data_IF_179084071273
#
_entry.id   IF_179084071273
#
_cell.length_a   1.000
_cell.length_b   1.000
_cell.length_c   1.000
_cell.angle_alpha   90.00
_cell.angle_beta   90.00
_cell.angle_gamma   90.00
#
_symmetry.space_group_name_H-M   'P 1'
#
loop_
_entity.id
_entity.type
_entity.pdbx_description
1 polymer ?
#
# COMPACT_ATOMS: atom_id res chain seq x y z
N UNK A 1 7.91 7.42 9.95
CA UNK A 1 6.97 6.01 10.18
C UNK A 1 7.67 4.39 9.64
N UNK A 2 8.74 4.02 8.80
CA UNK A 2 8.83 3.38 8.37
C UNK A 2 9.22 1.87 8.98
N UNK A 3 9.95 1.93 10.19
CA UNK A 3 10.78 0.80 10.65
C UNK A 3 9.02 0.29 11.87
N UNK A 4 8.59 0.89 12.07
CA UNK A 4 7.21 0.66 12.64
C UNK A 4 6.42 -0.26 11.46
N UNK A 5 5.81 0.03 10.04
CA UNK A 5 5.52 -0.70 9.44
C UNK A 5 6.03 -2.08 9.03
N UNK A 6 7.08 -2.06 8.88
CA UNK A 6 8.03 -3.01 8.50
C UNK A 6 7.77 -3.75 9.53
N UNK A 7 7.92 -3.57 11.11
CA UNK A 7 7.52 -4.47 12.00
C UNK A 7 6.09 -5.24 12.12
N UNK A 8 5.29 -4.52 11.61
CA UNK A 8 3.51 -4.84 11.55
C UNK A 8 3.77 -5.24 9.96
N UNK A 9 4.57 -5.92 9.23
CA UNK A 9 4.32 -6.38 8.03
C UNK A 9 4.90 -7.50 7.84
N UNK A 10 6.06 -7.20 8.31
CA UNK A 10 7.07 -8.64 8.66
C UNK A 10 6.80 -9.42 9.73
N UNK A 11 6.16 -10.70 9.69
CA UNK A 11 6.18 -11.24 11.29
C UNK A 11 7.51 -12.05 11.77
N UNK A 12 8.40 -12.24 10.60
CA UNK A 12 9.69 -12.94 11.01
C UNK A 12 11.02 -11.81 10.63
N UNK A 13 11.18 -11.36 11.85
CA UNK A 13 12.25 -10.50 12.23
C UNK A 13 14.17 -11.02 11.48
N UNK A 14 13.66 -12.52 11.22
CA UNK A 14 14.92 -13.47 10.65
C UNK A 14 14.95 -13.51 9.11
N UNK A 15 13.84 -12.65 9.00
CA UNK A 15 13.89 -12.95 7.13
C UNK A 15 14.78 -12.39 6.99
N UNK A 16 15.49 -12.78 5.07
CA UNK A 16 16.91 -11.61 4.29
C UNK A 16 15.74 -10.29 3.79
N UNK A 17 16.59 -9.74 3.61
CA UNK A 17 15.66 -8.44 3.12
C UNK A 17 17.10 -7.90 2.53
N UNK A 18 16.66 -7.57 1.49
CA UNK A 18 17.10 -6.84 0.34
C UNK A 18 16.56 -5.04 0.49
N UNK A 19 17.10 -4.25 0.23
CA UNK A 19 16.59 -2.83 0.52
C UNK A 19 16.52 -2.12 -1.07
N UNK A 20 15.39 -1.66 -0.75
CA UNK A 20 15.21 -0.53 -2.11
C UNK A 20 14.83 1.08 -1.66
N UNK A 21 16.12 1.91 -1.53
CA UNK A 21 15.92 3.35 -0.82
C UNK A 21 16.56 3.86 -1.94
N UNK A 22 15.75 5.20 -1.69
CA UNK A 22 16.53 6.66 -2.13
C UNK A 22 18.07 6.46 -2.06
N UNK A 23 18.65 7.14 -2.91
CA UNK A 23 20.47 6.99 -2.92
C UNK A 23 20.62 7.74 -1.77
N UNK A 24 21.75 7.58 -1.38
CA UNK A 24 22.22 7.77 -0.44
C UNK A 24 21.60 7.85 1.03
N UNK A 25 20.18 6.73 1.76
CA UNK A 25 19.68 6.64 2.39
C UNK A 25 19.45 5.34 2.83
N UNK A 26 20.35 4.65 2.53
CA UNK A 26 20.67 3.02 2.85
C UNK A 26 21.06 3.04 4.14
N UNK A 27 22.48 3.49 4.72
CA UNK A 27 22.47 3.53 5.94
C UNK A 27 21.54 4.07 7.01
N UNK A 28 20.59 5.15 6.63
CA UNK A 28 19.62 5.46 7.50
C UNK A 28 18.62 4.38 7.48
N UNK A 29 18.19 3.92 6.47
CA UNK A 29 17.57 2.54 6.06
C UNK A 29 17.86 1.39 7.01
N UNK A 30 19.02 0.96 6.89
CA UNK A 30 19.37 -0.18 7.91
C UNK A 30 19.62 0.05 9.70
N UNK A 31 19.96 1.62 9.74
CA UNK A 31 19.97 1.49 11.06
C UNK A 31 18.31 1.92 11.49
N UNK A 32 17.75 2.03 11.05
CA UNK A 32 16.20 2.28 11.53
C UNK A 32 15.41 0.89 11.52
N UNK A 33 15.95 -0.34 10.60
CA UNK A 33 15.65 -1.35 11.07
C UNK A 33 16.21 -2.17 11.76
N UNK A 34 17.34 -1.93 12.04
CA UNK A 34 17.89 -2.69 13.05
C UNK A 34 17.51 -2.19 15.06
N UNK A 35 17.06 -0.94 14.58
CA UNK A 35 16.48 -0.48 15.52
C UNK A 35 15.41 -1.54 16.29
N UNK A 36 14.27 -1.87 15.29
CA UNK A 36 13.23 -3.07 15.16
C UNK A 36 13.55 -4.08 15.48
N UNK A 37 14.92 -4.38 15.59
CA UNK A 37 15.00 -5.89 15.31
C UNK A 37 15.68 -6.73 13.89
N UNK A 38 15.17 -6.00 13.01
CA UNK A 38 15.58 -6.39 11.57
C UNK A 38 16.92 -6.41 11.29
N UNK A 39 17.63 -7.28 11.73
CA UNK A 39 19.34 -7.14 11.24
C UNK A 39 19.74 -7.91 10.70
N UNK A 40 19.38 -8.89 9.70
CA UNK A 40 18.73 -9.80 8.64
C UNK A 40 19.47 -9.44 7.18
N UNK A 41 19.79 -7.87 7.20
CA UNK A 41 19.93 -7.23 5.99
C UNK A 41 21.28 -7.94 5.07
N UNK A 42 20.86 -8.46 4.19
CA UNK A 42 21.89 -9.16 2.64
C UNK A 42 22.23 -7.76 1.79
N UNK A 43 21.41 -6.23 1.67
CA UNK A 43 22.27 -5.96 0.78
C UNK A 43 20.91 -4.68 0.31
N UNK A 44 21.34 -3.86 -0.56
CA UNK A 44 20.71 -2.89 -1.04
C UNK A 44 20.77 -2.96 -2.73
N UNK A 45 19.89 -2.32 -3.58
CA UNK A 45 19.96 -2.76 -4.46
C UNK A 45 20.79 -0.91 -5.30
N UNK A 46 22.06 -1.08 -5.80
CA UNK A 46 23.07 0.15 -5.80
C UNK A 46 22.16 0.79 -6.84
N UNK A 47 21.94 2.17 -6.79
CA UNK A 47 21.24 2.97 -7.62
C UNK A 47 19.66 2.62 -8.07
N UNK A 48 18.92 2.27 -7.19
CA UNK A 48 18.25 1.95 -6.89
C UNK A 48 17.05 1.52 -7.89
N UNK A 49 15.93 1.73 -8.09
CA UNK A 49 15.01 1.84 -8.78
C UNK A 49 15.43 2.28 -9.94
N UNK A 50 16.06 3.24 -10.48
CA UNK A 50 16.57 3.59 -11.88
C UNK A 50 17.59 2.66 -12.29
N UNK A 51 18.74 1.86 -11.66
CA UNK A 51 19.31 0.66 -12.40
C UNK A 51 19.04 -0.22 -12.73
N UNK A 52 17.68 -0.68 -11.59
CA UNK A 52 16.67 -1.84 -11.82
C UNK A 52 16.32 -1.69 -13.04
N UNK A 53 15.64 -0.71 -13.81
CA UNK A 53 14.71 -0.30 -15.17
C UNK A 53 15.57 0.25 -16.27
N UNK A 54 17.10 0.60 -16.25
CA UNK A 54 18.17 0.77 -16.63
C UNK A 54 18.78 -0.59 -17.39
N UNK A 55 18.69 -1.30 -16.27
CA UNK A 55 19.18 -3.29 -16.83
C UNK A 55 17.86 -3.97 -17.68
N UNK A 56 17.41 -3.61 -17.89
CA UNK A 56 15.59 -4.15 -18.28
C UNK A 56 15.06 -5.09 -18.01
N UNK A 57 15.29 -5.04 -16.62
CA UNK A 57 14.71 -5.82 -15.32
C UNK A 57 13.32 -5.30 -15.69
N UNK A 58 12.32 -6.40 -15.47
CA UNK A 58 10.77 -6.59 -15.02
C UNK A 58 10.26 -5.68 -13.86
N UNK A 59 9.39 -5.06 -14.08
CA UNK A 59 8.81 -4.15 -13.35
C UNK A 59 7.54 -4.00 -13.51
N UNK A 60 6.74 -3.72 -12.07
CA UNK A 60 5.36 -3.53 -12.39
C UNK A 60 4.84 -2.14 -11.82
N UNK A 61 3.88 -1.89 -11.78
CA UNK A 61 3.09 -0.16 -11.51
C UNK A 61 2.06 -0.94 -10.55
N UNK A 62 1.67 0.09 -9.71
CA UNK A 62 0.18 -0.04 -9.17
C UNK A 62 -0.34 1.90 -9.90
N UNK A 63 -1.84 1.20 -10.64
CA UNK A 63 -2.53 2.35 -11.06
C UNK A 63 -3.07 2.91 -10.38
N UNK A 64 -2.61 4.59 -9.99
CA UNK A 64 -3.49 5.46 -9.38
C UNK A 64 -4.70 5.86 -10.32
N UNK A 65 -5.55 6.87 -9.56
CA UNK A 65 -6.84 7.73 -9.42
C UNK A 65 -6.35 8.63 -8.85
N UNK A 66 -6.67 9.84 -9.05
CA UNK A 66 -7.38 11.18 -7.99
C UNK A 66 -8.49 11.19 -7.61
N UNK A 67 -8.59 11.65 -6.32
CA UNK A 67 -9.91 11.56 -5.42
C UNK A 67 -11.15 12.13 -6.18
N UNK A 68 -10.79 12.90 -7.07
CA UNK A 68 -12.18 13.94 -7.34
C UNK A 68 -12.61 12.80 -8.76
N UNK A 69 -11.61 12.27 -9.68
CA UNK A 69 -12.11 11.48 -10.25
C UNK A 69 -12.40 9.89 -10.17
N UNK A 70 -12.04 9.59 -9.22
CA UNK A 70 -12.53 8.49 -8.38
C UNK A 70 -14.49 8.83 -7.80
N UNK A 71 -14.57 10.09 -7.15
CA UNK A 71 -15.69 10.75 -7.05
C UNK A 71 -16.57 10.65 -7.97
N UNK A 72 -16.79 10.66 -8.70
CA UNK A 72 -17.16 11.05 -10.19
C UNK A 72 -17.32 9.58 -11.09
N UNK A 73 -16.48 8.89 -10.79
CA UNK A 73 -16.44 7.40 -11.05
C UNK A 73 -17.67 6.56 -10.32
N UNK A 74 -17.40 7.03 -8.65
CA UNK A 74 -18.33 6.61 -7.82
C UNK A 74 -19.68 6.51 -7.84
N UNK A 75 -19.95 7.54 -8.11
CA UNK A 75 -21.36 8.49 -8.25
C UNK A 75 -22.41 7.54 -9.05
N UNK A 76 -21.70 7.18 -10.60
CA UNK A 76 -22.26 6.50 -11.60
C UNK A 76 -22.07 4.99 -11.26
N UNK A 77 -21.91 4.29 -11.01
CA UNK A 77 -21.25 2.69 -10.80
C UNK A 77 -20.73 2.50 -9.56
N UNK A 78 -21.32 1.12 -8.71
CA UNK A 78 -20.74 0.42 -8.02
C UNK A 78 -19.74 -0.05 -7.81
N UNK A 79 -18.88 0.85 -7.53
CA UNK A 79 -17.43 0.29 -7.42
C UNK A 79 -17.12 -0.72 -6.08
N UNK A 80 -15.99 -1.99 -6.57
CA UNK A 80 -15.38 -2.16 -5.14
C UNK A 80 -14.41 -1.58 -4.49
N UNK A 81 -14.51 -0.54 -3.44
CA UNK A 81 -13.96 0.15 -2.49
C UNK A 81 -13.29 -0.40 -1.38
N UNK A 82 -12.27 -0.57 -1.21
CA UNK A 82 -10.99 -0.86 -0.29
C UNK A 82 -10.55 -0.05 0.75
N UNK A 83 -11.34 0.13 2.18
CA UNK A 83 -10.24 1.36 2.60
C UNK A 83 -9.65 0.08 4.14
N UNK A 84 -8.07 0.40 3.79
CA UNK A 84 -7.38 -0.48 4.57
C UNK A 84 -6.91 0.36 6.33
N UNK A 85 -7.29 1.63 6.35
CA UNK A 85 -7.80 2.32 7.65
C UNK A 85 -7.90 1.59 9.02
N UNK A 86 -7.98 1.77 10.03
CA UNK A 86 -8.11 0.95 11.06
C UNK A 86 -9.73 1.11 11.33
N UNK A 87 -10.43 0.03 12.17
CA UNK A 87 -12.00 0.44 12.07
C UNK A 87 -12.12 2.00 12.22
N UNK A 88 -11.50 2.51 13.71
CA UNK A 88 -11.95 3.41 14.22
C UNK A 88 -11.89 4.58 13.29
N UNK A 89 -10.99 4.76 12.13
CA UNK A 89 -11.13 5.68 11.48
C UNK A 89 -12.15 5.66 10.46
N UNK A 90 -12.74 4.40 9.90
CA UNK A 90 -13.74 3.96 9.05
C UNK A 90 -15.02 4.21 9.79
N UNK A 91 -14.93 4.04 11.20
CA UNK A 91 -16.20 4.61 11.87
C UNK A 91 -16.42 6.13 11.81
N UNK A 92 -15.45 6.32 11.63
CA UNK A 92 -15.73 8.13 12.09
C UNK A 92 -15.84 8.89 10.61
N UNK A 93 -16.05 8.32 9.68
CA UNK A 93 -16.09 8.42 7.81
C UNK A 93 -15.38 7.95 7.14
N UNK A 94 -15.88 7.62 6.34
CA UNK A 94 -15.79 6.59 5.16
C UNK A 94 -16.27 6.46 3.83
N UNK A 95 -16.00 5.99 2.65
CA UNK A 95 -16.66 6.11 1.11
C UNK A 95 -17.72 5.09 1.77
N UNK A 96 -19.10 5.58 1.73
CA UNK A 96 -20.20 4.50 1.57
C UNK A 96 -20.11 3.10 0.36
N UNK A 97 -20.45 2.39 1.07
CA UNK A 97 -19.98 1.04 0.79
C UNK A 97 -19.29 0.84 0.49
N UNK A 98 -17.99 0.73 1.17
CA UNK A 98 -16.66 0.52 0.81
C UNK A 98 -16.50 -0.51 2.09
N UNK A 99 -15.73 -1.81 1.54
CA UNK A 99 -15.17 -2.66 2.67
C UNK A 99 -13.64 -2.36 3.59
N UNK A 100 -14.19 -2.09 4.63
CA UNK A 100 -13.23 -2.01 6.16
C UNK A 100 -12.46 -3.50 5.79
N UNK A 101 -11.09 -3.26 6.01
CA UNK A 101 -10.09 -4.50 5.99
C UNK A 101 -8.87 -3.45 6.11
N UNK A 102 -8.54 -3.44 7.63
CA UNK A 102 -7.43 -2.74 8.05
C UNK A 102 -5.94 -3.43 7.73
N UNK A 103 -5.28 -2.57 7.33
CA UNK A 103 -3.78 -2.88 6.34
C UNK A 103 -3.14 -4.00 7.35
N UNK A 104 -3.02 -4.21 8.54
CA UNK A 104 -2.17 -5.54 9.29
C UNK A 104 -3.45 -6.73 9.33
N UNK A 105 -4.76 -6.69 9.34
CA UNK A 105 -5.68 -7.66 8.80
C UNK A 105 -5.86 -8.05 7.07
N UNK A 106 -4.87 -7.48 6.24
CA UNK A 106 -5.44 -7.87 4.93
C UNK A 106 -5.03 -9.23 4.67
N UNK A 107 -3.86 -9.60 4.98
CA UNK A 107 -3.44 -10.81 4.45
C UNK A 107 -4.23 -12.10 5.15
N UNK A 108 -4.89 -12.03 6.09
CA UNK A 108 -5.61 -13.12 6.59
C UNK A 108 -6.96 -13.20 6.06
N UNK A 109 -7.28 -11.37 5.61
CA UNK A 109 -9.15 -10.98 5.52
C UNK A 109 -8.57 -11.35 3.32
N UNK A 110 -7.56 -11.92 2.85
CA UNK A 110 -7.81 -12.02 1.26
C UNK A 110 -9.29 -11.75 0.58
N UNK A 111 -9.74 -13.30 1.20
CA UNK A 111 -10.87 -13.83 0.41
C UNK A 111 -12.12 -12.96 0.51
N UNK A 112 -11.68 -12.11 1.35
CA UNK A 112 -13.02 -10.79 1.39
C UNK A 112 -12.80 -10.13 0.25
N UNK A 113 -11.88 -9.83 -0.59
CA UNK A 113 -11.93 -8.77 -1.72
C UNK A 113 -11.88 -9.82 -2.96
N UNK A 114 -12.87 -9.07 -3.79
CA UNK A 114 -13.06 -9.74 -5.12
C UNK A 114 -11.75 -9.70 -5.79
N UNK A 115 -11.05 -10.82 -6.37
CA UNK A 115 -9.91 -11.28 -6.94
C UNK A 115 -9.88 -10.58 -8.60
N UNK A 116 -10.92 -10.86 -9.52
CA UNK A 116 -11.40 -10.14 -10.49
C UNK A 116 -11.99 -9.40 -10.91
N UNK A 117 -12.47 -8.50 -9.93
CA UNK A 117 -13.10 -7.28 -10.37
C UNK A 117 -11.78 -5.85 -9.72
N UNK A 118 -11.96 -4.56 -10.27
CA UNK A 118 -11.24 -3.75 -10.12
C UNK A 118 -11.60 -2.78 -9.16
N UNK A 119 -10.56 -2.75 -7.95
CA UNK A 119 -11.10 -2.72 -6.43
C UNK A 119 -10.11 -1.44 -6.63
N UNK A 120 -10.10 -0.72 -6.15
CA UNK A 120 -10.26 1.08 -5.65
C UNK A 120 -9.78 1.12 -4.14
N UNK A 121 -8.66 1.46 -3.47
CA UNK A 121 -8.11 0.99 -2.38
C UNK A 121 -7.56 2.42 -2.08
N UNK A 122 -8.06 3.04 -0.43
CA UNK A 122 -7.68 4.07 0.08
C UNK A 122 -7.04 3.76 1.30
N UNK A 123 -6.34 4.66 1.68
CA UNK A 123 -6.14 5.04 3.16
C UNK A 123 -5.93 6.39 3.89
N UNK A 124 -5.86 7.06 4.96
CA UNK A 124 -5.82 8.27 5.36
C UNK A 124 -5.11 8.84 4.43
N UNK A 125 -4.27 8.74 4.08
CA UNK A 125 -3.00 9.94 3.28
C UNK A 125 -2.11 9.23 2.15
N UNK A 126 -2.77 7.63 1.54
CA UNK A 126 -1.91 7.37 0.77
C UNK A 126 -0.81 6.11 0.72
N UNK A 127 0.17 6.31 1.89
CA UNK A 127 0.99 5.42 2.35
C UNK A 127 0.86 4.29 3.13
N UNK A 128 -0.39 3.61 3.33
CA UNK A 128 -0.85 2.52 3.65
C UNK A 128 -1.85 1.79 2.58
N UNK A 129 -2.42 2.42 1.65
CA UNK A 129 -2.90 1.49 0.79
C UNK A 129 -2.23 1.14 -0.66
N UNK A 130 -0.96 2.09 -0.81
CA UNK A 130 0.59 1.76 -1.78
C UNK A 130 0.85 0.35 -0.93
N UNK A 131 1.04 0.79 -0.05
CA UNK A 131 1.56 -0.91 0.75
C UNK A 131 0.23 -1.78 0.46
N UNK A 132 -0.86 -2.07 0.93
CA UNK A 132 -1.99 -2.87 0.33
C UNK A 132 -2.19 -3.68 -0.65
N UNK A 133 -1.84 -2.57 -1.81
CA UNK A 133 -2.37 -2.78 -3.23
C UNK A 133 -1.08 -3.53 -3.73
N UNK A 134 0.78 -3.21 -3.24
CA UNK A 134 1.65 -4.41 -3.28
C UNK A 134 1.45 -5.38 -2.60
N UNK A 135 0.68 -5.17 -1.79
CA UNK A 135 0.44 -7.08 -1.19
C UNK A 135 -0.66 -7.77 -1.91
N UNK A 136 -1.60 -7.03 -2.45
CA UNK A 136 -2.99 -7.99 -3.45
C UNK A 136 -2.10 -8.20 -4.68
N UNK A 137 -1.23 -7.28 -5.15
CA UNK A 137 -0.57 -7.81 -6.16
C UNK A 137 0.30 -8.74 -6.54
N UNK A 138 0.79 -8.86 -5.15
CA UNK A 138 1.94 -10.61 -5.14
C UNK A 138 1.09 -11.59 -4.99
N UNK A 139 -0.60 -11.51 -4.61
CA UNK A 139 -1.11 -12.56 -4.42
C UNK A 139 -1.84 -13.01 -5.58
N UNK A 140 -2.01 -11.90 -7.00
CA UNK A 140 -2.27 -12.40 -8.23
C UNK A 140 -3.53 -11.15 -8.19
N UNK A 141 -4.05 -10.50 -7.46
CA UNK A 141 -5.27 -8.90 -7.48
C UNK A 141 -3.99 -8.26 -8.57
N UNK A 142 -4.51 -8.00 -9.65
CA UNK A 142 -3.56 -6.90 -10.30
C UNK A 142 -4.34 -6.30 -11.24
N UNK A 143 -5.55 -6.08 -10.47
CA UNK A 143 -6.54 -4.69 -10.79
C UNK A 143 -6.80 -3.49 -9.73
N UNK A 144 -5.85 -3.74 -9.07
CA UNK A 144 -5.88 -2.48 -8.36
C UNK A 144 -5.84 -1.18 -8.24
N UNK A 145 -6.26 -0.34 -8.46
CA UNK A 145 -6.40 1.32 -8.44
C UNK A 145 -6.06 1.76 -6.53
N UNK A 146 -5.05 2.54 -7.11
CA UNK A 146 -4.54 3.27 -5.29
C UNK A 146 -5.38 4.81 -5.67
N UNK A 147 -5.96 5.05 -4.53
CA UNK A 147 -6.75 6.75 -4.46
C UNK A 147 -5.60 7.67 -4.37
N UNK A 148 -5.24 8.50 -4.89
CA UNK A 148 -4.16 9.60 -4.73
C UNK A 148 -4.59 10.30 -3.28
N UNK A 149 -3.34 10.43 -2.10
CA UNK A 149 -4.20 11.53 -1.01
C UNK A 149 -5.26 10.58 -0.31
N UNK A 150 -5.51 9.78 -0.66
CA UNK A 150 -6.78 8.75 0.55
C UNK A 150 -7.93 9.56 0.74
N UNK A 151 -8.42 9.16 2.20
CA UNK A 151 -9.60 9.62 2.74
C UNK A 151 -9.36 11.08 2.88
N UNK A 152 -7.79 11.42 3.24
CA UNK A 152 -7.98 12.61 3.60
C UNK A 152 -8.52 14.24 2.46
N UNK A 153 -8.34 13.73 0.99
CA UNK A 153 -8.22 13.36 -0.27
C UNK A 153 -9.96 14.06 -0.63
N UNK A 154 -10.43 12.50 -0.39
CA UNK A 154 -11.75 11.57 -0.77
C UNK A 154 -12.68 12.89 -0.25
N UNK A 155 -12.48 12.95 1.04
CA UNK A 155 -13.71 13.92 1.90
C UNK A 155 -13.59 15.28 1.84
N UNK A 156 -12.90 15.78 0.75
CA UNK A 156 -13.12 17.35 0.43
C UNK A 156 -14.41 16.89 -0.67
N UNK A 157 -14.46 15.67 -1.69
CA UNK A 157 -15.67 15.96 -2.04
C UNK A 157 -16.74 14.57 -2.15
N UNK A 158 -16.94 14.88 -0.84
CA UNK A 158 -17.92 14.20 -0.36
C UNK A 158 -18.57 14.95 0.94
N UNK A 159 -20.08 15.09 1.09
CA UNK A 159 -21.20 15.68 2.12
C UNK A 159 -21.00 14.84 3.18
#
# INVERSE_FOLDING_TARGET
>A
RFAPWVGELLEDIKKPIILLSPEGREKEAITRLSRVGFDNIKGYLKGGIKSWVESNKQTNSIENIKAEDFISLNSKFDLDVLDVRSQNEYLNGSVNGSLNIPLINLTENLKKVKPNNKSYVYCKGGYRSMIASSILNSKGMNNITNIIGGYDSISLHID
#
